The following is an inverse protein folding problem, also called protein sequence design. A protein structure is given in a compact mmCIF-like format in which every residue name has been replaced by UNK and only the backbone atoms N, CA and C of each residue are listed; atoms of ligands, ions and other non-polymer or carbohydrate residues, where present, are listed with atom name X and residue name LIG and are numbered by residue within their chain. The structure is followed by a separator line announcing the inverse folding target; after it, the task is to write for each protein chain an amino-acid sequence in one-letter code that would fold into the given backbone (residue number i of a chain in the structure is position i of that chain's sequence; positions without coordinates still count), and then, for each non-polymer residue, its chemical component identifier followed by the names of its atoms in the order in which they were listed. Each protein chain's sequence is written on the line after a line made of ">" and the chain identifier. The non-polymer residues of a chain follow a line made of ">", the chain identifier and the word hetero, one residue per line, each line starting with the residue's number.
data_IF_800116371580
#
_entry.id   IF_800116371580
#
_cell.length_a   1.000
_cell.length_b   1.000
_cell.length_c   1.000
_cell.angle_alpha   90.00
_cell.angle_beta   90.00
_cell.angle_gamma   90.00
#
_symmetry.space_group_name_H-M   'P 1'
#
loop_
_entity.id
_entity.type
_entity.pdbx_description
1 polymer ?
#
# COMPACT_ATOMS: atom_id res chain seq x y z
N UNK A 1 55.06 -6.59 -11.51
CA UNK A 1 54.60 -7.64 -11.11
C UNK A 1 53.14 -7.82 -12.41
N UNK A 2 53.08 -8.20 -13.56
CA UNK A 2 52.30 -8.76 -14.41
C UNK A 2 51.35 -9.68 -14.22
N UNK A 3 49.92 -9.27 -14.23
CA UNK A 3 49.08 -10.61 -14.27
C UNK A 3 47.89 -9.87 -15.19
N UNK A 4 47.80 -10.55 -16.53
CA UNK A 4 47.20 -10.45 -17.24
C UNK A 4 46.47 -11.68 -17.72
N UNK A 5 44.50 -11.73 -17.28
CA UNK A 5 43.61 -12.88 -17.60
C UNK A 5 42.98 -12.17 -18.67
N UNK A 6 42.60 -13.03 -19.85
CA UNK A 6 41.78 -13.38 -20.48
C UNK A 6 40.76 -12.41 -20.95
N UNK A 7 40.45 -12.00 -22.10
CA UNK A 7 39.25 -10.79 -22.97
C UNK A 7 38.36 -11.95 -23.48
N UNK A 8 37.21 -11.47 -22.60
CA UNK A 8 36.10 -12.55 -22.94
C UNK A 8 35.08 -11.87 -24.52
N UNK A 9 35.11 -11.76 -25.66
CA UNK A 9 34.79 -11.15 -26.86
C UNK A 9 33.47 -11.45 -26.89
N UNK A 10 32.97 -10.81 -26.54
CA UNK A 10 31.57 -10.01 -26.12
C UNK A 10 30.76 -8.66 -25.58
N UNK A 11 31.84 -8.04 -25.76
CA UNK A 11 31.91 -6.26 -25.27
C UNK A 11 32.15 -5.47 -26.49
N UNK A 12 31.30 -6.12 -27.28
CA UNK A 12 31.54 -5.38 -28.69
C UNK A 12 30.09 -4.54 -29.28
N UNK A 13 29.15 -4.97 -28.48
CA UNK A 13 28.24 -4.43 -28.50
C UNK A 13 27.43 -3.20 -27.54
N UNK A 14 28.31 -2.63 -26.50
CA UNK A 14 28.27 -1.62 -25.69
C UNK A 14 28.90 -0.36 -25.72
N UNK A 15 29.86 -0.17 -26.66
CA UNK A 15 30.89 0.59 -26.54
C UNK A 15 31.51 1.99 -27.39
N UNK A 16 29.44 2.20 -27.71
CA UNK A 16 29.07 3.01 -28.34
C UNK A 16 28.33 4.36 -27.57
N UNK A 17 28.20 3.91 -26.09
CA UNK A 17 26.96 4.94 -25.43
C UNK A 17 27.56 5.22 -24.34
N UNK A 18 28.81 6.25 -23.93
CA UNK A 18 29.16 6.59 -22.93
C UNK A 18 28.02 8.08 -22.71
N UNK A 19 27.09 7.45 -22.21
CA UNK A 19 25.83 8.75 -21.96
C UNK A 19 26.15 9.35 -20.57
N UNK A 20 27.34 10.05 -20.79
CA UNK A 20 27.30 10.79 -19.03
C UNK A 20 26.44 12.06 -19.27
N UNK A 21 25.28 11.84 -18.44
CA UNK A 21 24.38 12.70 -18.56
C UNK A 21 25.39 13.81 -17.67
N UNK A 22 24.81 14.82 -17.91
CA UNK A 22 24.93 15.96 -17.22
C UNK A 22 24.76 16.22 -15.47
N UNK A 23 24.74 16.62 -14.98
CA UNK A 23 24.59 16.90 -13.23
C UNK A 23 22.94 17.45 -13.73
N UNK A 24 22.87 18.41 -14.43
CA UNK A 24 21.39 18.58 -14.73
C UNK A 24 20.67 18.26 -15.63
N UNK A 25 21.20 17.07 -16.70
CA UNK A 25 20.22 16.37 -16.94
C UNK A 25 20.04 15.17 -16.20
N UNK A 26 21.15 14.60 -15.35
CA UNK A 26 20.13 13.74 -14.37
C UNK A 26 19.72 14.34 -13.33
N UNK A 27 19.40 15.72 -12.55
CA UNK A 27 18.63 16.32 -12.41
C UNK A 27 17.05 16.27 -13.35
N UNK A 28 17.13 16.67 -14.35
CA UNK A 28 15.87 16.90 -15.23
C UNK A 28 15.50 15.14 -15.18
N UNK A 29 16.04 14.11 -14.93
CA UNK A 29 15.73 12.67 -15.49
C UNK A 29 15.09 12.57 -13.97
N UNK A 30 15.45 12.57 -12.63
CA UNK A 30 15.26 12.66 -11.67
C UNK A 30 13.86 13.31 -11.12
N UNK A 31 13.50 14.50 -11.80
CA UNK A 31 12.62 15.64 -11.39
C UNK A 31 11.27 15.05 -12.34
N UNK A 32 11.54 14.00 -13.39
CA UNK A 32 11.10 13.47 -14.45
C UNK A 32 10.24 12.05 -13.96
N UNK A 33 11.50 11.40 -13.52
CA UNK A 33 11.21 10.19 -12.58
C UNK A 33 9.98 10.75 -11.62
N UNK A 34 10.54 11.25 -10.45
CA UNK A 34 9.80 11.72 -9.31
C UNK A 34 8.05 12.33 -9.52
N UNK A 35 8.35 12.98 -10.56
CA UNK A 35 6.79 13.77 -10.98
C UNK A 35 6.15 12.45 -11.77
N UNK A 36 6.45 11.44 -12.16
CA UNK A 36 5.87 10.66 -13.41
C UNK A 36 5.90 9.26 -11.91
N UNK A 37 6.33 8.94 -11.20
CA UNK A 37 6.88 7.84 -9.88
C UNK A 37 5.27 8.11 -8.94
N UNK A 38 4.59 9.05 -9.31
CA UNK A 38 3.58 9.61 -7.84
C UNK A 38 2.26 9.60 -8.59
N UNK A 39 2.43 9.57 -10.39
CA UNK A 39 1.18 9.37 -10.96
C UNK A 39 0.70 7.75 -10.92
N UNK A 40 -0.37 8.09 -11.01
CA UNK A 40 -1.46 6.68 -11.52
C UNK A 40 -1.01 6.06 -12.63
N UNK A 41 -0.75 5.16 -12.79
CA UNK A 41 -0.14 4.28 -14.42
C UNK A 41 -1.40 4.38 -15.50
N UNK A 42 -2.25 4.36 -15.15
CA UNK A 42 -3.77 4.83 -16.25
C UNK A 42 -3.95 5.95 -16.11
N UNK A 43 -3.52 7.08 -15.51
CA UNK A 43 -3.33 8.45 -15.60
C UNK A 43 -2.57 8.79 -16.81
N UNK A 44 -1.19 8.51 -16.38
CA UNK A 44 0.10 8.46 -17.07
C UNK A 44 0.05 7.73 -18.11
N UNK A 45 -0.61 6.78 -18.63
CA UNK A 45 -0.86 6.07 -20.23
C UNK A 45 -2.00 6.95 -21.38
N UNK A 46 -3.16 7.28 -20.36
CA UNK A 46 -4.30 8.26 -21.33
C UNK A 46 -3.78 9.24 -21.23
N UNK A 47 -3.16 10.27 -20.75
CA UNK A 47 -2.93 12.14 -20.61
C UNK A 47 -1.56 12.47 -20.96
N UNK A 48 -0.37 11.24 -20.92
CA UNK A 48 0.85 11.56 -21.36
C UNK A 48 1.43 12.49 -22.90
N UNK A 49 0.59 11.53 -23.52
CA UNK A 49 0.92 12.17 -24.81
C UNK A 49 0.05 13.30 -25.49
N UNK A 50 -1.86 13.79 -24.82
CA UNK A 50 -2.15 14.73 -24.70
C UNK A 50 -1.80 15.81 -24.03
N UNK A 51 -0.70 15.70 -23.05
CA UNK A 51 0.26 16.87 -22.41
C UNK A 51 0.97 17.18 -23.72
N UNK A 52 1.65 16.34 -23.96
CA UNK A 52 3.05 16.55 -24.89
C UNK A 52 2.82 17.26 -26.14
N UNK A 53 1.21 17.10 -27.00
CA UNK A 53 0.74 17.69 -27.97
C UNK A 53 0.12 18.95 -27.88
N UNK A 54 0.00 19.02 -26.76
CA UNK A 54 -0.89 20.62 -26.14
C UNK A 54 -2.39 19.90 -26.14
N UNK A 55 -2.79 18.66 -25.73
CA UNK A 55 -4.68 18.86 -26.32
C UNK A 55 -4.55 18.42 -24.19
N UNK A 56 -5.22 19.87 -23.69
CA UNK A 56 -5.06 20.03 -22.76
C UNK A 56 -6.30 19.83 -22.36
N UNK A 57 -7.97 20.16 -22.90
CA UNK A 57 -8.87 19.97 -22.69
C UNK A 57 -9.10 18.00 -22.55
N UNK A 58 -8.69 17.74 -24.22
CA UNK A 58 -8.51 16.36 -24.07
C UNK A 58 -8.08 15.07 -22.88
N UNK A 59 -6.50 15.52 -21.96
CA UNK A 59 -6.15 15.26 -21.20
C UNK A 59 -6.94 15.57 -20.23
N UNK A 60 -7.58 16.72 -19.60
CA UNK A 60 -8.62 16.92 -18.73
C UNK A 60 -9.95 15.72 -18.58
N UNK A 61 -10.34 16.26 -19.80
CA UNK A 61 -11.24 14.52 -20.42
C UNK A 61 -11.25 13.33 -19.82
N UNK A 62 -10.04 13.09 -20.52
CA UNK A 62 -9.79 11.22 -20.04
C UNK A 62 -9.05 11.21 -18.93
N UNK A 63 -8.66 12.18 -18.02
CA UNK A 63 -8.01 11.69 -16.46
C UNK A 63 -9.60 11.61 -15.32
N UNK A 64 -10.47 12.73 -16.03
CA UNK A 64 -12.12 12.87 -15.16
C UNK A 64 -12.68 11.41 -15.63
N UNK A 65 -12.76 11.17 -17.34
CA UNK A 65 -13.37 9.67 -17.50
C UNK A 65 -12.61 8.88 -16.43
N UNK A 66 -11.41 8.53 -16.03
CA UNK A 66 -10.89 7.56 -15.48
C UNK A 66 -11.14 7.75 -14.32
N UNK A 67 -11.13 8.84 -13.12
CA UNK A 67 -11.78 8.95 -12.30
C UNK A 67 -13.18 8.55 -11.95
N UNK A 68 -13.95 8.62 -12.79
CA UNK A 68 -15.11 7.97 -12.76
C UNK A 68 -15.44 7.20 -13.11
N UNK A 69 -14.73 6.21 -13.70
CA UNK A 69 -14.80 4.72 -13.92
C UNK A 69 -14.35 4.16 -12.83
N UNK A 70 -13.24 4.39 -11.94
CA UNK A 70 -12.90 4.42 -10.81
C UNK A 70 -13.96 4.17 -9.54
N UNK A 71 -14.65 5.63 -9.79
CA UNK A 71 -15.83 5.44 -8.40
C UNK A 71 -16.71 4.86 -8.79
N UNK A 72 -17.22 4.76 -10.04
CA UNK A 72 -18.05 3.32 -10.49
C UNK A 72 -17.71 1.99 -9.76
N UNK A 73 -16.34 1.44 -10.25
CA UNK A 73 -15.84 0.26 -9.72
C UNK A 73 -15.90 0.09 -8.62
N UNK A 74 -15.63 1.14 -7.23
CA UNK A 74 -15.35 1.29 -5.74
C UNK A 74 -16.77 1.35 -5.31
N UNK A 75 -18.02 1.51 -5.96
CA UNK A 75 -19.15 1.45 -5.27
C UNK A 75 -20.08 0.49 -5.89
N UNK A 76 -19.76 -0.41 -6.85
CA UNK A 76 -21.19 -0.52 -7.94
C UNK A 76 -22.13 -0.10 -8.62
N UNK A 77 -21.65 1.06 -8.98
CA UNK A 77 -22.36 2.11 -8.95
C UNK A 77 -22.82 2.01 -10.66
N UNK A 78 -23.27 1.08 -11.31
CA UNK A 78 -23.72 0.66 -12.41
C UNK A 78 -25.35 1.70 -13.07
N UNK A 79 -24.67 2.42 -13.95
CA UNK A 79 -26.04 3.05 -14.64
C UNK A 79 -25.30 4.51 -14.07
N UNK A 80 -24.76 4.81 -12.94
CA UNK A 80 -24.74 6.35 -12.06
C UNK A 80 -23.20 6.90 -12.92
N UNK A 81 -23.74 8.35 -13.16
CA UNK A 81 -22.47 9.29 -13.55
C UNK A 81 -22.79 10.64 -13.13
N UNK A 82 -21.16 11.28 -13.23
CA UNK A 82 -21.03 12.34 -12.88
C UNK A 82 -20.78 12.73 -11.72
N UNK A 83 -21.99 14.00 -11.48
CA UNK A 83 -22.34 14.51 -9.90
C UNK A 83 -23.35 13.59 -8.98
N UNK A 84 -24.25 12.42 -9.59
CA UNK A 84 -24.94 11.54 -9.36
C UNK A 84 -24.15 10.33 -8.38
N UNK A 85 -23.71 9.67 -9.22
CA UNK A 85 -22.51 9.13 -8.48
C UNK A 85 -21.40 9.29 -7.83
N UNK A 86 -21.04 10.93 -7.78
CA UNK A 86 -19.97 11.42 -6.21
C UNK A 86 -21.12 11.70 -5.37
N UNK A 87 -22.08 11.97 -5.95
CA UNK A 87 -23.65 12.29 -4.29
C UNK A 87 -23.52 10.83 -3.93
N UNK A 88 -23.81 9.61 -4.18
CA UNK A 88 -23.74 8.38 -3.87
C UNK A 88 -22.66 7.87 -3.19
N UNK A 89 -21.48 7.91 -3.48
CA UNK A 89 -19.88 7.69 -3.16
C UNK A 89 -19.78 8.28 -2.24
N UNK A 90 -20.04 9.93 -1.81
CA UNK A 90 -19.62 10.35 -0.95
C UNK A 90 -20.76 10.60 0.27
N UNK A 91 -21.61 10.34 0.09
CA UNK A 91 -22.75 10.83 0.98
C UNK A 91 -22.93 11.01 2.61
N UNK A 92 -22.69 11.72 3.05
CA UNK A 92 -21.97 12.56 4.41
C UNK A 92 -23.11 11.63 5.37
N UNK A 93 -23.94 10.46 5.49
CA UNK A 93 -24.45 9.95 6.50
C UNK A 93 -23.87 8.26 5.90
N UNK A 94 -24.09 7.74 4.58
CA UNK A 94 -24.04 6.50 4.12
C UNK A 94 -23.67 5.93 3.02
N UNK A 95 -22.94 7.22 2.77
CA UNK A 95 -21.66 7.18 1.27
C UNK A 95 -20.58 6.07 1.87
N UNK A 96 -20.54 4.82 0.72
CA UNK A 96 -19.20 3.89 0.89
C UNK A 96 -18.02 4.50 1.26
N UNK A 97 -17.79 5.47 0.39
CA UNK A 97 -16.05 6.08 0.59
C UNK A 97 -16.02 7.03 1.64
N UNK A 98 -17.29 7.56 1.86
CA UNK A 98 -17.31 8.77 2.73
C UNK A 98 -17.02 8.45 4.23
N UNK A 99 -17.38 7.21 4.82
CA UNK A 99 -16.96 6.72 5.88
C UNK A 99 -15.57 6.27 6.09
N UNK A 100 -14.84 5.85 4.77
CA UNK A 100 -13.93 5.09 4.71
C UNK A 100 -12.83 6.31 4.75
N UNK A 101 -13.26 6.96 3.93
CA UNK A 101 -12.18 8.30 3.83
C UNK A 101 -12.21 9.74 4.53
N UNK A 102 -13.44 9.45 5.90
CA UNK A 102 -13.59 10.65 5.92
C UNK A 102 -13.83 10.53 7.42
N UNK A 103 -13.00 11.07 8.56
CA UNK A 103 -12.70 10.73 10.33
C UNK A 103 -14.17 11.14 10.78
N UNK A 104 -14.70 12.75 10.34
CA UNK A 104 -15.57 13.06 10.99
C UNK A 104 -16.82 13.51 9.83
N UNK A 105 -18.14 13.70 10.67
CA UNK A 105 -18.89 14.65 9.43
C UNK A 105 -18.57 16.22 8.69
N UNK A 106 -17.51 16.56 9.20
CA UNK A 106 -17.14 17.54 8.04
C UNK A 106 -16.24 17.26 7.09
N UNK A 107 -15.15 16.35 7.63
CA UNK A 107 -14.13 15.48 6.45
C UNK A 107 -15.15 15.26 5.27
N UNK A 108 -16.19 14.20 5.68
CA UNK A 108 -17.09 13.32 4.84
C UNK A 108 -17.63 14.28 3.92
N UNK A 109 -18.41 15.55 4.65
CA UNK A 109 -18.66 16.87 4.01
C UNK A 109 -17.77 17.55 2.66
N UNK A 110 -16.62 17.88 3.50
CA UNK A 110 -15.47 18.02 2.24
C UNK A 110 -15.05 17.09 0.94
N UNK A 111 -15.10 16.16 1.39
CA UNK A 111 -14.72 14.72 0.64
C UNK A 111 -15.90 15.06 -0.46
N UNK A 112 -17.48 15.03 -0.41
CA UNK A 112 -18.30 15.44 -1.43
C UNK A 112 -17.82 16.85 -2.04
N UNK A 113 -17.80 17.72 -1.19
CA UNK A 113 -17.57 19.20 -1.78
C UNK A 113 -16.38 18.91 -3.33
N UNK A 114 -15.53 18.57 -2.40
CA UNK A 114 -14.62 18.41 -3.42
C UNK A 114 -14.23 17.52 -4.72
N UNK A 115 -14.57 16.10 -4.58
CA UNK A 115 -15.09 15.52 -5.80
C UNK A 115 -16.30 16.49 -6.74
N UNK A 116 -17.19 16.85 -5.80
CA UNK A 116 -18.61 16.99 -6.65
C UNK A 116 -18.04 18.39 -7.45
N UNK A 117 -17.29 19.47 -6.45
CA UNK A 117 -16.60 20.65 -7.31
C UNK A 117 -15.80 20.22 -8.01
N UNK A 118 -15.27 19.64 -8.07
CA UNK A 118 -14.04 19.43 -9.42
C UNK A 118 -14.73 18.67 -10.77
N UNK A 119 -15.81 17.79 -10.25
CA UNK A 119 -16.59 17.33 -11.94
C UNK A 119 -17.48 18.65 -12.06
N UNK A 120 -18.33 19.14 -11.25
CA UNK A 120 -18.99 20.22 -12.33
C UNK A 120 -18.04 21.65 -12.66
N UNK A 121 -16.67 21.42 -12.32
CA UNK A 121 -15.64 22.71 -12.56
C UNK A 121 -14.90 22.23 -14.05
N UNK A 122 -14.55 21.37 -13.95
CA UNK A 122 -13.44 20.61 -14.91
C UNK A 122 -14.28 19.24 -15.65
N UNK A 123 -14.84 18.28 -15.33
CA UNK A 123 -15.26 17.52 -16.12
C UNK A 123 -16.74 17.82 -17.14
N UNK A 124 -17.17 19.20 -15.96
CA UNK A 124 -18.33 18.95 -17.12
C UNK A 124 -18.16 19.98 -17.81
N UNK A 125 -17.25 21.06 -18.26
CA UNK A 125 -17.02 21.77 -19.15
C UNK A 125 -16.82 20.90 -20.38
N UNK A 126 -15.35 20.62 -19.65
CA UNK A 126 -14.90 19.28 -21.07
C UNK A 126 -15.51 18.30 -22.09
N UNK A 127 -16.54 18.03 -21.17
CA UNK A 127 -17.66 16.72 -21.38
C UNK A 127 -18.63 17.34 -22.74
N UNK A 128 -18.73 18.95 -22.12
CA UNK A 128 -19.80 19.91 -23.18
C UNK A 128 -19.40 20.95 -24.56
N UNK A 129 -18.22 21.09 -23.96
CA UNK A 129 -17.66 22.04 -25.14
C UNK A 129 -16.00 22.24 -24.72
N UNK A 130 -15.52 22.91 -25.96
CA UNK A 130 -13.92 23.67 -25.80
C UNK A 130 -14.03 24.52 -24.56
N UNK A 131 -12.87 24.40 -23.83
CA UNK A 131 -12.87 24.76 -22.85
C UNK A 131 -11.24 25.93 -23.10
N UNK A 132 -10.18 25.26 -23.98
CA UNK A 132 -9.22 26.13 -24.08
C UNK A 132 -8.20 26.28 -22.78
N UNK A 133 -8.23 25.03 -22.33
CA UNK A 133 -7.42 25.34 -21.00
C UNK A 133 -6.04 25.27 -21.35
N UNK A 134 -5.10 26.42 -20.69
CA UNK A 134 -3.98 26.75 -20.77
C UNK A 134 -2.78 25.17 -20.15
N UNK A 135 -1.49 24.98 -20.91
CA UNK A 135 -0.49 24.50 -20.36
C UNK A 135 -0.32 24.32 -18.54
N UNK A 136 -0.43 25.06 -18.00
CA UNK A 136 -0.49 25.10 -16.17
C UNK A 136 -1.65 24.48 -16.20
N UNK A 137 -3.14 25.16 -16.39
CA UNK A 137 -3.83 24.52 -15.40
C UNK A 137 -4.29 23.02 -16.23
N UNK A 138 -4.23 22.27 -17.12
CA UNK A 138 -3.77 21.32 -17.79
C UNK A 138 -3.27 20.38 -16.91
N UNK A 139 -2.00 20.53 -16.48
CA UNK A 139 -1.31 19.77 -15.93
C UNK A 139 -1.84 20.13 -14.32
N UNK A 140 -2.28 21.50 -13.78
CA UNK A 140 -2.56 21.47 -12.21
C UNK A 140 -3.86 20.58 -12.11
N UNK A 141 -4.80 20.77 -12.79
CA UNK A 141 -5.89 19.71 -13.10
C UNK A 141 -5.59 18.52 -13.42
N UNK A 142 -5.02 17.78 -14.00
CA UNK A 142 -4.54 16.87 -13.78
C UNK A 142 -3.51 16.04 -12.44
N UNK A 143 -2.69 16.51 -12.17
CA UNK A 143 -2.21 17.20 -10.62
C UNK A 143 -3.00 16.63 -9.61
N UNK A 144 -4.24 17.33 -9.52
CA UNK A 144 -5.63 17.24 -8.89
C UNK A 144 -6.43 15.99 -8.59
N UNK A 145 -6.79 15.51 -10.18
CA UNK A 145 -7.21 14.31 -10.33
C UNK A 145 -6.36 12.96 -10.17
N UNK A 146 -5.23 13.05 -10.21
CA UNK A 146 -3.97 12.26 -9.58
C UNK A 146 -4.24 12.27 -7.76
N UNK A 147 -4.07 13.15 -7.30
CA UNK A 147 -4.12 13.51 -6.27
C UNK A 147 -5.71 12.82 -5.38
N UNK A 148 -7.14 12.72 -6.23
CA UNK A 148 -8.31 12.30 -6.14
C UNK A 148 -8.02 10.54 -6.65
N UNK A 149 -7.43 10.29 -7.23
CA UNK A 149 -7.47 8.70 -7.70
C UNK A 149 -6.42 8.09 -6.44
N UNK A 150 -5.44 8.30 -5.89
CA UNK A 150 -4.93 8.03 -5.09
C UNK A 150 -5.46 7.98 -3.69
N UNK A 151 -6.52 9.03 -3.49
CA UNK A 151 -7.39 8.71 -2.21
C UNK A 151 -8.17 7.63 -2.25
N UNK A 152 -8.85 7.78 -3.64
CA UNK A 152 -9.43 6.48 -3.80
C UNK A 152 -8.93 4.97 -4.13
N UNK A 153 -7.86 4.79 -4.23
CA UNK A 153 -7.19 3.54 -4.04
C UNK A 153 -6.77 3.47 -2.49
N UNK A 154 -6.68 4.32 -1.83
CA UNK A 154 -6.53 3.95 -0.56
C UNK A 154 -7.71 3.62 0.07
N UNK A 155 -9.03 3.92 -0.62
CA UNK A 155 -10.12 3.61 -0.10
C UNK A 155 -10.32 1.82 -0.55
N UNK A 156 -10.32 1.33 -1.88
CA UNK A 156 -10.38 0.54 -2.34
C UNK A 156 -9.76 -0.65 -1.54
N UNK A 157 -8.48 -0.63 -1.37
CA UNK A 157 -7.87 -1.50 -0.15
C UNK A 157 -8.15 -1.42 1.41
N UNK A 158 -9.05 -0.61 1.43
CA UNK A 158 -9.95 -0.91 3.27
C UNK A 158 -10.59 -1.93 3.04
N UNK A 159 -10.14 -2.48 3.91
CA UNK A 159 -10.88 -3.38 4.40
C UNK A 159 -12.57 -3.25 4.54
N UNK A 160 -13.74 -4.20 3.97
CA UNK A 160 -15.19 -3.89 4.24
C UNK A 160 -15.59 -3.55 5.70
N UNK A 161 -16.49 -3.53 6.19
CA UNK A 161 -17.14 -3.30 7.41
C UNK A 161 -17.20 -4.90 7.69
N UNK A 162 -16.98 -5.18 9.30
CA UNK A 162 -16.37 -6.58 9.89
C UNK A 162 -15.47 -7.46 8.97
N UNK A 163 -14.91 -7.16 8.45
CA UNK A 163 -14.15 -8.28 7.73
C UNK A 163 -13.01 -8.48 8.46
N UNK A 164 -12.90 -8.45 9.99
CA UNK A 164 -12.17 -8.72 11.15
C UNK A 164 -12.68 -9.57 12.01
N UNK A 165 -12.46 -10.43 12.48
CA UNK A 165 -12.92 -11.09 13.91
C UNK A 165 -13.03 -9.85 15.04
N UNK A 166 -14.30 -10.09 15.56
CA UNK A 166 -14.17 -9.11 16.81
C UNK A 166 -13.22 -8.64 17.93
N UNK A 167 -12.21 -9.97 17.99
CA UNK A 167 -10.77 -9.73 18.79
C UNK A 167 -10.34 -8.53 17.92
N UNK A 168 -9.86 -8.74 16.82
CA UNK A 168 -9.30 -7.73 16.20
C UNK A 168 -9.81 -6.53 15.85
N UNK A 169 -11.29 -6.35 15.99
CA UNK A 169 -11.76 -4.79 15.68
C UNK A 169 -11.43 -4.34 17.03
N UNK A 170 -11.22 -5.29 18.05
CA UNK A 170 -11.31 -4.69 19.57
C UNK A 170 -9.87 -4.24 19.59
N UNK A 171 -9.13 -4.68 19.15
CA UNK A 171 -7.29 -4.05 19.25
C UNK A 171 -7.35 -3.07 18.43
N UNK A 172 -8.03 -3.10 16.85
CA UNK A 172 -7.77 -1.86 16.04
C UNK A 172 -8.39 -0.47 16.32
N UNK A 173 -9.74 -0.54 17.49
CA UNK A 173 -10.04 0.13 18.23
C UNK A 173 -9.32 0.98 19.57
N UNK A 174 -8.61 0.38 20.03
CA UNK A 174 -7.84 0.45 21.26
C UNK A 174 -6.40 1.27 20.25
N UNK A 175 -5.70 0.58 19.24
CA UNK A 175 -4.44 1.45 18.49
C UNK A 175 -4.94 2.61 17.43
N UNK A 176 -6.19 3.13 17.68
CA UNK A 176 -6.58 4.05 16.79
C UNK A 176 -6.57 5.07 17.34
N UNK A 177 -6.83 4.64 19.19
CA UNK A 177 -6.62 6.04 19.96
C UNK A 177 -5.44 6.56 20.27
N UNK A 178 -4.33 5.65 19.72
CA UNK A 178 -2.92 6.03 20.34
C UNK A 178 -2.30 6.51 19.09
N UNK A 179 -2.62 6.00 17.55
CA UNK A 179 -1.71 6.32 16.72
C UNK A 179 -3.07 6.76 15.53
N UNK A 180 -3.77 7.57 16.10
CA UNK A 180 -4.45 8.07 14.92
C UNK A 180 -5.47 6.99 13.99
N UNK A 181 -6.30 7.81 13.29
CA UNK A 181 -7.06 6.85 12.28
C UNK A 181 -6.57 6.67 10.77
N UNK A 182 -5.73 7.20 10.64
CA UNK A 182 -4.78 7.11 9.05
C UNK A 182 -3.61 5.88 9.31
N UNK A 183 -2.90 6.39 10.70
CA UNK A 183 -2.21 5.39 10.60
C UNK A 183 -2.76 3.81 11.07
N UNK A 184 -4.12 4.07 11.81
CA UNK A 184 -4.49 3.08 11.64
C UNK A 184 -5.25 2.32 10.61
N UNK A 185 -5.83 3.64 9.65
CA UNK A 185 -6.03 2.72 8.38
C UNK A 185 -5.29 2.39 7.81
N UNK A 186 -4.31 2.78 8.02
CA UNK A 186 -2.77 1.94 7.05
C UNK A 186 -2.51 0.30 7.45
N UNK A 187 -2.92 0.33 8.88
CA UNK A 187 -2.57 -1.18 9.76
C UNK A 187 -3.56 -2.05 9.24
N UNK A 188 -4.76 -1.44 9.10
CA UNK A 188 -6.12 -2.49 8.56
C UNK A 188 -5.72 -2.86 6.77
N UNK A 189 -5.29 -2.15 6.53
CA UNK A 189 -5.20 -2.34 4.81
C UNK A 189 -4.12 -3.52 4.91
N UNK A 190 -2.62 -3.58 5.74
CA UNK A 190 -1.84 -4.72 5.87
C UNK A 190 -2.38 -5.69 6.38
N UNK A 191 -3.23 -5.69 7.15
CA UNK A 191 -4.10 -6.74 8.12
C UNK A 191 -4.88 -8.09 7.16
N UNK A 192 -5.01 -6.99 6.39
CA UNK A 192 -6.28 -7.29 5.19
C UNK A 192 -5.74 -8.11 3.98
N UNK A 193 -3.97 -7.79 3.82
CA UNK A 193 -3.58 -8.05 2.79
C UNK A 193 -2.91 -9.29 3.45
N UNK A 194 -2.36 -9.69 4.51
CA UNK A 194 -2.11 -10.11 5.32
C UNK A 194 -3.04 -12.38 5.38
N UNK A 195 -4.34 -11.58 5.38
CA UNK A 195 -5.70 -12.67 5.80
C UNK A 195 -5.69 -12.69 3.95
N UNK A 196 -5.80 -12.27 2.80
CA UNK A 196 -5.72 -12.67 1.38
C UNK A 196 -4.87 -13.53 0.98
N UNK A 197 -3.61 -13.41 2.15
CA UNK A 197 -2.55 -14.73 1.04
C UNK A 197 -2.65 -15.66 2.49
N UNK A 198 -3.72 -16.10 3.45
CA UNK A 198 -3.53 -17.41 3.91
C UNK A 198 -3.33 -16.93 5.50
N UNK A 199 -2.40 -15.94 5.73
CA UNK A 199 -2.30 -15.72 7.22
C UNK A 199 -3.53 -15.65 8.31
N UNK A 200 -3.54 -16.38 8.92
CA UNK A 200 -5.24 -16.16 9.75
C UNK A 200 -4.57 -15.83 11.23
N UNK A 201 -5.45 -15.21 11.75
CA UNK A 201 -5.48 -14.46 13.35
C UNK A 201 -5.75 -15.69 14.22
N UNK A 202 -5.39 -15.59 15.33
CA UNK A 202 -6.02 -16.15 16.65
C UNK A 202 -7.47 -15.87 16.64
N UNK A 203 -8.09 -16.59 17.25
CA UNK A 203 -9.58 -16.48 17.05
C UNK A 203 -9.59 -15.92 19.01
N UNK A 204 -8.93 -16.01 19.79
CA UNK A 204 -9.39 -16.36 21.62
C UNK A 204 -8.10 -15.25 22.08
N UNK A 205 -6.97 -14.77 21.64
CA UNK A 205 -6.11 -13.74 22.35
C UNK A 205 -6.58 -12.41 21.99
N UNK A 206 -7.10 -11.47 22.85
CA UNK A 206 -7.32 -10.25 22.42
C UNK A 206 -6.22 -9.07 22.84
N UNK A 207 -5.10 -9.83 23.54
CA UNK A 207 -4.24 -8.88 24.53
C UNK A 207 -2.67 -9.25 22.99
N UNK A 208 -2.53 -10.52 23.02
CA UNK A 208 -1.71 -10.81 21.44
C UNK A 208 -2.17 -11.67 20.51
N UNK A 209 -2.14 -11.21 19.49
CA UNK A 209 -3.05 -11.87 18.43
C UNK A 209 -2.20 -12.32 17.30
N UNK A 210 -2.21 -13.53 17.42
CA UNK A 210 -1.12 -14.10 16.70
C UNK A 210 -1.47 -14.46 15.18
N UNK A 211 -0.91 -14.01 14.38
CA UNK A 211 -0.91 -14.39 12.66
C UNK A 211 -0.43 -15.30 12.14
N UNK A 212 -1.27 -16.82 11.69
CA UNK A 212 -0.27 -17.64 12.01
C UNK A 212 -0.42 -18.59 10.31
N UNK A 213 0.44 -19.19 9.61
CA UNK A 213 0.28 -19.89 8.06
C UNK A 213 0.92 -21.13 8.82
N UNK A 214 0.64 -21.94 8.00
CA UNK A 214 1.04 -23.48 8.27
C UNK A 214 2.32 -23.55 7.85
N UNK A 215 3.36 -24.52 8.34
CA UNK A 215 4.73 -24.79 7.83
C UNK A 215 4.97 -26.03 8.52
N UNK A 216 6.11 -26.92 7.46
CA UNK A 216 6.98 -28.06 8.00
C UNK A 216 7.25 -27.61 9.49
N UNK A 217 7.24 -28.18 10.39
CA UNK A 217 8.14 -27.99 11.28
C UNK A 217 8.54 -29.11 12.21
N UNK A 218 10.12 -29.27 12.85
CA UNK A 218 10.81 -30.86 13.40
C UNK A 218 10.80 -29.93 14.49
N UNK A 219 10.38 -29.88 16.00
CA UNK A 219 10.71 -30.10 16.79
C UNK A 219 12.06 -31.05 17.45
N UNK A 220 12.54 -30.94 18.71
CA UNK A 220 13.24 -31.87 18.86
C UNK A 220 13.09 -33.30 19.33
N UNK A 221 11.86 -33.21 20.08
CA UNK A 221 11.00 -34.14 20.10
C UNK A 221 10.50 -35.00 18.67
N UNK A 222 10.61 -34.55 17.79
CA UNK A 222 9.97 -35.42 16.51
C UNK A 222 10.46 -35.91 15.68
N UNK A 223 10.42 -37.30 15.56
CA UNK A 223 11.43 -37.98 14.64
C UNK A 223 11.11 -37.69 12.85
N UNK A 224 9.95 -37.14 12.70
CA UNK A 224 9.71 -36.38 11.14
C UNK A 224 9.19 -34.83 11.08
N UNK A 225 9.56 -34.26 10.39
CA UNK A 225 9.06 -33.07 10.42
C UNK A 225 7.10 -32.91 10.22
N UNK A 226 6.92 -31.93 10.72
CA UNK A 226 5.24 -32.40 10.40
C UNK A 226 4.17 -30.74 10.33
N UNK A 227 3.64 -30.35 9.47
CA UNK A 227 2.79 -29.68 9.19
C UNK A 227 2.45 -29.00 10.33
N UNK A 228 2.80 -27.71 10.93
CA UNK A 228 2.32 -27.02 12.28
C UNK A 228 1.87 -25.59 11.71
N UNK A 229 0.58 -24.85 12.45
CA UNK A 229 0.60 -23.72 12.56
C UNK A 229 1.47 -23.03 13.28
N UNK A 230 2.50 -22.29 12.71
CA UNK A 230 3.33 -21.36 12.91
C UNK A 230 3.34 -19.64 12.92
N UNK A 231 3.26 -18.88 13.97
CA UNK A 231 3.05 -17.72 14.23
C UNK A 231 4.09 -16.91 13.56
N UNK A 232 3.69 -15.94 12.30
CA UNK A 232 4.20 -15.82 11.08
C UNK A 232 4.51 -13.95 11.83
N UNK A 233 4.09 -13.41 12.39
CA UNK A 233 3.91 -11.76 13.27
C UNK A 233 2.90 -12.07 14.55
N UNK A 234 2.58 -11.21 15.65
CA UNK A 234 1.63 -10.98 16.73
C UNK A 234 1.83 -9.22 16.85
N UNK A 235 0.38 -8.87 16.59
CA UNK A 235 -0.01 -8.00 17.12
C UNK A 235 -0.28 -7.72 18.65
N UNK A 236 0.36 -6.93 19.22
CA UNK A 236 0.54 -6.74 21.08
C UNK A 236 -0.44 -5.44 21.04
N UNK A 237 -0.88 -5.40 22.01
CA UNK A 237 -1.91 -4.02 22.46
C UNK A 237 -1.88 -4.46 23.93
N UNK A 238 -0.90 -5.20 24.44
CA UNK A 238 -1.18 -5.62 26.45
C UNK A 238 -0.09 -3.99 26.65
N UNK A 239 -0.87 -3.66 27.87
CA UNK A 239 -0.30 -2.60 28.80
C UNK A 239 -0.05 -1.06 27.85
N UNK A 240 -0.89 -1.02 26.86
CA UNK A 240 -1.00 -0.02 25.99
C UNK A 240 0.66 -0.31 24.96
N UNK A 241 1.08 -1.07 24.90
CA UNK A 241 1.97 -1.07 24.17
C UNK A 241 1.30 -2.08 22.55
N UNK A 242 1.37 -1.27 22.09
CA UNK A 242 1.03 -1.21 20.27
C UNK A 242 1.86 -1.77 19.60
N UNK A 243 2.46 -2.65 19.36
CA UNK A 243 3.97 -3.26 18.53
C UNK A 243 3.37 -4.39 17.59
N UNK A 244 4.12 -4.53 16.54
CA UNK A 244 4.31 -5.41 16.01
C UNK A 244 5.29 -6.57 16.33
N UNK A 245 5.00 -7.84 16.63
CA UNK A 245 6.75 -8.81 16.75
C UNK A 245 7.01 -10.07 15.99
N UNK A 246 7.71 -10.41 16.24
CA UNK A 246 7.87 -11.49 14.65
C UNK A 246 8.40 -12.62 15.86
N UNK A 247 7.87 -14.13 15.82
CA UNK A 247 8.77 -14.75 16.96
C UNK A 247 10.05 -15.66 16.62
N UNK A 248 10.47 -14.74 16.01
CA UNK A 248 12.34 -15.69 15.64
C UNK A 248 12.56 -16.71 16.52
N UNK A 249 12.70 -16.92 18.01
CA UNK A 249 13.28 -17.48 18.63
C UNK A 249 12.65 -19.16 18.73
N UNK A 250 11.15 -18.78 18.64
CA UNK A 250 9.75 -19.85 19.41
C UNK A 250 9.45 -20.71 17.65
N UNK A 251 8.94 -19.86 16.82
CA UNK A 251 8.54 -20.58 15.99
C UNK A 251 9.26 -20.61 14.59
N UNK A 252 10.01 -20.10 14.27
CA UNK A 252 10.43 -19.69 13.46
C UNK A 252 11.81 -21.10 13.22
N UNK A 253 12.24 -20.49 14.70
CA UNK A 253 13.44 -22.00 14.90
C UNK A 253 13.26 -23.25 14.23
N UNK A 254 12.19 -23.73 14.41
CA UNK A 254 11.46 -25.30 13.94
C UNK A 254 11.32 -25.55 12.73
N UNK A 255 10.89 -24.17 12.00
CA UNK A 255 10.40 -24.22 10.28
C UNK A 255 11.60 -24.99 9.53
N UNK A 256 11.92 -26.03 8.86
CA UNK A 256 12.78 -26.65 8.13
C UNK A 256 12.97 -26.06 7.24
N UNK A 257 14.54 -26.05 6.69
CA UNK A 257 15.09 -24.75 5.96
C UNK A 257 14.55 -23.64 6.28
N UNK A 258 13.92 -23.27 6.51
CA UNK A 258 13.68 -21.80 7.04
C UNK A 258 15.15 -20.43 7.29
N UNK A 259 15.19 -19.54 6.84
CA UNK A 259 16.59 -19.09 7.23
C UNK A 259 16.43 -17.85 8.04
N UNK A 260 16.26 -17.73 9.48
CA UNK A 260 15.54 -17.14 10.64
C UNK A 260 16.45 -15.79 10.48
N UNK A 261 18.30 -16.26 10.38
CA UNK A 261 19.09 -14.84 10.38
C UNK A 261 18.82 -13.90 9.66
N UNK A 262 18.30 -14.32 8.24
CA UNK A 262 18.03 -13.94 7.22
C UNK A 262 16.63 -12.65 7.69
N UNK A 263 15.72 -13.38 8.33
CA UNK A 263 14.52 -12.74 8.36
C UNK A 263 14.74 -11.54 9.00
N UNK A 264 15.70 -11.69 10.43
CA UNK A 264 16.29 -10.93 11.78
C UNK A 264 17.12 -9.23 10.94
N UNK A 265 18.03 -9.73 9.80
CA UNK A 265 18.32 -8.88 9.40
C UNK A 265 17.36 -8.00 8.52
N UNK A 266 16.41 -8.51 7.88
CA UNK A 266 15.49 -7.69 6.80
C UNK A 266 14.65 -7.22 7.84
N UNK A 267 14.06 -7.86 9.00
CA UNK A 267 13.37 -6.41 10.27
C UNK A 267 13.99 -5.69 10.46
N UNK A 268 15.32 -6.17 11.16
CA UNK A 268 16.05 -4.38 11.29
C UNK A 268 16.47 -3.35 10.47
N UNK A 269 16.56 -3.74 8.98
CA UNK A 269 16.34 -3.07 7.76
C UNK A 269 15.03 -2.05 7.86
N UNK A 270 13.92 -2.62 8.30
CA UNK A 270 12.94 -1.63 8.53
C UNK A 270 12.50 -1.20 9.86
N UNK A 271 13.43 -1.11 10.57
CA UNK A 271 13.64 -0.43 11.76
C UNK A 271 12.85 -1.59 13.50
N UNK A 272 13.21 -2.84 13.07
CA UNK A 272 12.63 -3.60 14.30
C UNK A 272 13.92 -3.44 14.86
N UNK A 273 13.63 -3.46 16.41
CA UNK A 273 14.67 -3.90 17.49
C UNK A 273 13.86 -5.22 18.47
N UNK A 274 15.38 -5.81 18.73
CA UNK A 274 15.12 -6.95 19.99
C UNK A 274 14.45 -6.34 21.15
N UNK A 275 13.66 -6.90 21.34
CA UNK A 275 12.35 -6.86 22.77
C UNK A 275 12.66 -8.14 23.72
N UNK A 276 12.91 -7.71 24.91
CA UNK A 276 12.37 -8.67 26.00
C UNK A 276 13.49 -10.04 26.17
N UNK A 277 13.14 -10.92 26.76
CA UNK A 277 13.71 -11.93 27.24
C UNK A 277 14.78 -12.81 25.96
N UNK A 278 13.88 -12.93 25.22
CA UNK A 278 14.13 -13.63 23.92
C UNK A 278 14.71 -12.71 22.63
N UNK A 279 14.48 -11.37 22.74
CA UNK A 279 15.44 -10.56 21.86
C UNK A 279 14.80 -10.30 20.42
N UNK A 280 13.26 -11.04 20.86
CA UNK A 280 12.64 -11.12 19.36
C UNK A 280 12.23 -9.51 18.81
N UNK A 281 12.44 -9.33 17.50
CA UNK A 281 12.14 -8.27 16.57
C UNK A 281 10.72 -7.56 16.55
N UNK A 282 11.08 -6.72 17.31
CA UNK A 282 10.05 -5.79 17.67
C UNK A 282 9.79 -4.52 17.42
N UNK A 283 8.83 -3.82 16.47
CA UNK A 283 8.61 -2.36 16.65
C UNK A 283 7.25 -1.61 17.17
N UNK A 284 7.83 -0.59 17.61
CA UNK A 284 6.63 0.55 18.41
C UNK A 284 5.76 1.48 17.38
N UNK A 285 4.21 1.08 16.93
CA UNK A 285 3.24 1.60 16.09
C UNK A 285 3.03 3.00 16.41
N UNK A 286 3.67 3.29 17.56
CA UNK A 286 3.50 4.72 18.06
C UNK A 286 4.48 5.69 17.30
N UNK A 287 5.73 4.98 16.68
CA UNK A 287 7.05 5.42 16.36
C UNK A 287 6.94 5.16 14.79
N UNK A 288 6.19 3.96 14.80
CA UNK A 288 6.48 3.78 13.17
C UNK A 288 4.84 3.39 12.58
N UNK A 289 4.57 4.08 11.39
CA UNK A 289 3.54 3.98 10.87
C UNK A 289 3.08 4.46 9.55
N UNK A 290 4.24 5.05 8.82
CA UNK A 290 4.11 5.23 7.50
C UNK A 290 3.61 4.07 6.53
N UNK A 291 3.13 4.50 5.38
CA UNK A 291 2.80 3.91 4.44
C UNK A 291 3.41 2.65 3.61
N UNK A 292 4.54 3.58 3.48
CA UNK A 292 6.16 2.72 3.02
C UNK A 292 6.61 2.04 3.96
N UNK A 293 6.55 2.12 5.21
CA UNK A 293 6.82 1.05 6.08
C UNK A 293 5.76 0.31 6.21
N UNK A 294 4.40 0.45 6.20
CA UNK A 294 3.30 -1.05 5.88
C UNK A 294 3.55 -1.86 4.57
N UNK A 295 3.83 -0.79 3.30
CA UNK A 295 3.93 -1.59 2.33
C UNK A 295 5.38 -2.72 2.38
N UNK A 296 6.16 -2.25 2.78
CA UNK A 296 7.47 -2.38 3.15
C UNK A 296 7.19 -4.36 4.12
N UNK A 297 7.05 -4.02 4.83
CA UNK A 297 6.69 -4.30 5.88
C UNK A 297 5.85 -5.81 5.11
N UNK A 298 4.98 -5.43 4.32
CA UNK A 298 3.52 -6.72 3.84
C UNK A 298 4.57 -7.46 2.65
N UNK A 299 5.57 -6.69 2.06
CA UNK A 299 6.85 -7.13 0.94
C UNK A 299 7.00 -8.47 1.87
N UNK A 300 7.61 -8.16 2.56
CA UNK A 300 8.67 -9.19 3.54
C UNK A 300 7.44 -10.32 4.22
N UNK A 301 6.08 -9.76 4.72
CA UNK A 301 5.67 -10.80 5.15
C UNK A 301 4.76 -12.04 3.83
N UNK A 302 4.90 -11.50 3.14
CA UNK A 302 4.64 -12.41 2.03
C UNK A 302 4.97 -12.77 1.43
N UNK A 303 6.80 -12.75 1.33
CA UNK A 303 7.84 -13.55 0.87
C UNK A 303 7.87 -14.63 2.31
N UNK A 304 8.10 -14.23 2.99
CA UNK A 304 8.13 -15.31 4.31
C UNK A 304 6.81 -16.35 4.34
N UNK A 305 5.31 -15.98 4.16
CA UNK A 305 4.82 -16.35 4.07
C UNK A 305 4.20 -17.43 2.72
N UNK A 306 5.15 -17.43 2.02
CA UNK A 306 5.49 -18.03 0.50
C UNK A 306 6.34 -19.08 1.22
N UNK A 307 7.39 -19.17 2.07
CA UNK A 307 8.69 -19.63 2.19
C UNK A 307 7.99 -20.73 2.92
N UNK A 308 7.23 -20.45 4.24
CA UNK A 308 6.55 -20.98 4.87
C UNK A 308 5.64 -21.96 4.25
N UNK A 309 4.93 -21.78 3.40
CA UNK A 309 4.04 -22.89 2.18
C UNK A 309 4.84 -23.46 1.51
N UNK A 310 6.36 -23.13 1.00
CA UNK A 310 6.73 -23.92 0.46
C UNK A 310 7.85 -25.51 1.02
N UNK A 311 7.82 -25.23 2.11
CA UNK A 311 7.96 -26.53 3.32
C UNK A 311 6.85 -27.48 3.26
N UNK A 312 5.74 -27.45 2.73
CA UNK A 312 4.52 -28.27 3.10
C UNK A 312 4.63 -29.32 2.08
#
# INVERSE_FOLDING_TARGET
>A
MKLTLARNQNDNLLKGWNVIFTNDEIQQLRMWLDEHSNLDDELYRRCAHLLQVGAYDEAVRSAFVLLEERLRQSINGDGMTGTQLVNRAFNSKDGPLSKLLGRNQSEREGLRELYSGAFKLFRNPTAHSAVGYQASDGKEIIGLVNLMLRMLKGAEDLPAANTFPENIENALSKIETAIGATATSRLRVFLHKCIRIGIRPSPTSTQRIHFTKYAMSQLETWENPQPRKSSVFSLNIANERYTISFPTSYYYRYVVGFNVEQLIDELGNLGFSPEGKKQEPTINLRVVNSEKFFESLFELVERVAMELEDTL
#
